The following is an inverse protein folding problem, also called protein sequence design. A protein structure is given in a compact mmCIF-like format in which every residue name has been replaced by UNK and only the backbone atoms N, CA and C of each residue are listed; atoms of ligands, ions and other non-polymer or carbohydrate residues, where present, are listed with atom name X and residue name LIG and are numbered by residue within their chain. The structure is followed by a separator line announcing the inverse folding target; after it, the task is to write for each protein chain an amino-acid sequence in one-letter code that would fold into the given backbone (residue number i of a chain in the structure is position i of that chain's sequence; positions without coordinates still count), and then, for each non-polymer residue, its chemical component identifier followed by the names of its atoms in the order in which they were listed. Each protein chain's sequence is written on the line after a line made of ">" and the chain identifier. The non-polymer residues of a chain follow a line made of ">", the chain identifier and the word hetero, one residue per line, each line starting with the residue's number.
data_IF_163933972006
#
_entry.id   IF_163933972006
#
_cell.length_a   1.000
_cell.length_b   1.000
_cell.length_c   1.000
_cell.angle_alpha   90.00
_cell.angle_beta   90.00
_cell.angle_gamma   90.00
#
_symmetry.space_group_name_H-M   'P 1'
#
loop_
_entity.id
_entity.type
_entity.pdbx_description
1 polymer ?
#
# COMPACT_ATOMS: atom_id res chain seq x y z
N UNK A 1 -43.17 5.57 -67.29
CA UNK A 1 -42.32 6.92 -66.38
C UNK A 1 -42.87 6.27 -65.06
N UNK A 2 -41.26 5.91 -64.45
CA UNK A 2 -41.15 4.53 -63.49
C UNK A 2 -41.14 5.72 -62.01
N UNK A 3 -41.46 5.54 -61.17
CA UNK A 3 -41.56 6.42 -59.62
C UNK A 3 -40.36 5.04 -58.94
N UNK A 4 -39.18 5.60 -58.45
CA UNK A 4 -38.24 5.24 -57.84
C UNK A 4 -38.29 5.06 -56.53
N UNK A 5 -39.05 3.73 -55.56
CA UNK A 5 -38.93 3.57 -54.32
C UNK A 5 -37.31 3.96 -53.81
N UNK A 6 -37.44 5.25 -53.01
CA UNK A 6 -35.97 5.31 -51.91
C UNK A 6 -36.60 4.37 -50.85
N UNK A 7 -35.48 3.18 -50.58
CA UNK A 7 -35.64 2.54 -49.39
C UNK A 7 -34.76 3.25 -48.60
N UNK A 8 -35.32 3.96 -47.21
CA UNK A 8 -34.56 4.95 -46.26
C UNK A 8 -33.91 3.41 -45.55
N UNK A 9 -32.82 3.01 -45.07
CA UNK A 9 -32.41 2.30 -44.39
C UNK A 9 -31.88 2.91 -42.92
N UNK A 10 -32.84 2.59 -42.23
CA UNK A 10 -31.82 3.33 -40.46
C UNK A 10 -31.09 2.49 -40.34
N UNK A 11 -30.19 2.65 -39.99
CA UNK A 11 -28.85 2.06 -39.53
C UNK A 11 -28.91 2.42 -37.71
N UNK A 12 -29.98 1.67 -37.11
CA UNK A 12 -29.32 1.79 -35.51
C UNK A 12 -28.69 1.56 -34.76
N UNK A 13 -27.74 2.45 -35.10
CA UNK A 13 -26.38 2.44 -34.59
C UNK A 13 -26.80 2.13 -32.58
N UNK A 14 -26.91 0.92 -31.68
CA UNK A 14 -26.71 0.61 -30.78
C UNK A 14 -25.44 1.24 -30.14
N UNK A 15 -25.12 2.98 -29.18
CA UNK A 15 -24.13 2.96 -28.31
C UNK A 15 -24.58 2.13 -27.20
N UNK A 16 -23.55 1.20 -27.19
CA UNK A 16 -23.12 0.36 -25.78
C UNK A 16 -22.89 1.66 -25.16
N UNK A 17 -22.99 2.10 -24.18
CA UNK A 17 -22.36 2.79 -23.17
C UNK A 17 -21.63 1.47 -22.19
N UNK A 18 -20.53 1.51 -22.47
CA UNK A 18 -19.45 0.74 -21.58
C UNK A 18 -19.02 1.38 -20.35
N UNK A 19 -20.34 0.88 -19.07
CA UNK A 19 -19.88 1.72 -17.78
C UNK A 19 -18.52 1.22 -17.01
N UNK A 20 -17.59 2.12 -17.70
CA UNK A 20 -16.04 2.08 -17.23
C UNK A 20 -16.41 1.94 -15.48
N UNK A 21 -16.14 0.98 -14.63
CA UNK A 21 -16.22 1.17 -13.02
C UNK A 21 -15.16 1.99 -12.96
N UNK A 22 -16.06 3.20 -12.43
CA UNK A 22 -14.70 3.92 -11.59
C UNK A 22 -14.25 3.26 -10.34
N UNK A 23 -13.02 2.70 -10.41
CA UNK A 23 -12.15 2.39 -9.15
C UNK A 23 -12.14 3.95 -7.83
N UNK A 24 -13.49 3.80 -7.23
CA UNK A 24 -13.65 4.70 -5.61
C UNK A 24 -12.12 3.91 -5.16
N UNK A 25 -11.45 4.85 -4.86
CA UNK A 25 -10.44 5.33 -3.87
C UNK A 25 -10.89 4.60 -2.19
N UNK A 26 -10.51 4.09 -2.09
CA UNK A 26 -11.00 3.74 -0.56
C UNK A 26 -9.78 4.17 0.55
N UNK A 27 -10.75 5.05 1.56
CA UNK A 27 -9.49 5.34 2.88
C UNK A 27 -9.44 4.00 3.84
N UNK A 28 -8.34 3.87 4.05
CA UNK A 28 -8.30 3.04 5.32
C UNK A 28 -7.03 3.92 6.63
N UNK A 29 -7.63 3.54 7.61
CA UNK A 29 -7.21 4.36 9.13
C UNK A 29 -6.58 3.75 9.66
N UNK A 30 -5.82 3.64 10.42
CA UNK A 30 -5.29 3.25 12.27
C UNK A 30 -5.17 4.02 12.85
N UNK A 31 -5.77 4.30 14.10
CA UNK A 31 -5.29 5.57 15.16
C UNK A 31 -4.34 4.53 16.44
N UNK A 32 -4.71 3.31 16.12
CA UNK A 32 -4.29 2.05 17.04
C UNK A 32 -5.11 2.38 18.93
N UNK A 33 -5.93 3.17 18.44
CA UNK A 33 -6.72 3.42 19.76
C UNK A 33 -7.12 2.46 20.53
N UNK A 34 -7.27 1.53 19.80
CA UNK A 34 -8.05 -0.30 20.42
C UNK A 34 -7.27 -1.01 19.99
N UNK A 35 -6.51 -1.52 19.13
CA UNK A 35 -5.72 -2.65 18.77
C UNK A 35 -5.20 -2.35 17.29
N UNK A 36 -4.31 -4.00 17.08
CA UNK A 36 -3.83 -3.51 15.59
C UNK A 36 -4.23 -5.03 15.08
N UNK A 37 -5.54 -5.24 15.82
CA UNK A 37 -5.67 -6.91 14.81
C UNK A 37 -5.55 -6.78 13.24
N UNK A 38 -5.80 -5.61 12.54
CA UNK A 38 -5.94 -5.79 10.53
C UNK A 38 -3.97 -6.26 10.60
N UNK A 39 -3.24 -6.15 11.43
CA UNK A 39 -1.60 -6.04 11.02
C UNK A 39 -1.29 -7.52 11.65
N UNK A 40 -0.31 -8.05 10.68
CA UNK A 40 0.10 -9.38 11.30
C UNK A 40 2.09 -8.95 11.03
N UNK A 41 2.61 -8.70 12.52
CA UNK A 41 3.89 -8.94 12.52
C UNK A 41 4.36 -10.23 11.48
N UNK A 42 5.48 -9.35 10.97
CA UNK A 42 6.07 -10.79 10.32
C UNK A 42 7.71 -11.35 11.44
N UNK A 43 8.13 -10.06 12.19
CA UNK A 43 8.92 -10.60 13.07
C UNK A 43 9.22 -9.16 14.04
N UNK A 44 9.57 -9.61 15.29
CA UNK A 44 9.66 -8.30 16.02
C UNK A 44 8.65 -8.89 17.41
N UNK A 45 8.35 -7.54 18.19
CA UNK A 45 8.04 -7.25 19.06
C UNK A 45 6.81 -6.59 18.98
N UNK A 46 5.60 -6.84 18.66
CA UNK A 46 5.17 -5.14 18.53
C UNK A 46 4.04 -5.37 19.66
N UNK A 47 3.79 -4.47 19.53
CA UNK A 47 2.24 -4.29 21.12
C UNK A 47 1.49 -2.62 20.71
N UNK A 48 0.12 -2.78 20.84
CA UNK A 48 -0.55 -1.76 21.03
C UNK A 48 -0.52 -1.09 22.78
N UNK A 49 0.01 0.19 22.80
CA UNK A 49 0.40 0.72 24.02
C UNK A 49 0.23 1.99 24.03
N UNK A 50 -0.88 2.73 24.75
CA UNK A 50 -1.26 4.17 25.12
C UNK A 50 -2.15 4.17 23.42
N UNK A 51 -2.47 3.67 22.78
CA UNK A 51 -2.93 4.25 21.74
C UNK A 51 -1.79 4.62 20.13
N UNK A 52 -0.91 3.31 20.56
CA UNK A 52 0.49 4.13 19.84
C UNK A 52 1.02 2.18 19.58
N UNK A 53 1.01 2.18 18.41
CA UNK A 53 1.81 0.68 18.26
C UNK A 53 3.03 1.08 18.01
N UNK A 54 3.66 -0.04 18.82
CA UNK A 54 5.17 -0.12 19.18
C UNK A 54 6.10 -1.61 18.57
N UNK A 55 6.99 -1.23 17.88
CA UNK A 55 8.48 -1.96 17.94
C UNK A 55 9.41 -2.03 18.80
N UNK A 56 9.60 -3.23 19.91
CA UNK A 56 10.11 -2.67 21.22
C UNK A 56 11.48 -4.00 20.94
N UNK A 57 11.48 -4.77 20.49
CA UNK A 57 13.03 -5.38 19.72
C UNK A 57 14.25 -4.34 19.00
N UNK A 58 15.02 -4.89 19.42
CA UNK A 58 16.43 -4.30 19.07
C UNK A 58 16.89 -5.57 18.29
N UNK A 59 17.02 -5.81 17.22
CA UNK A 59 17.64 -7.11 16.44
C UNK A 59 18.12 -6.49 15.07
N UNK A 60 19.35 -6.89 14.97
CA UNK A 60 19.82 -7.34 13.50
C UNK A 60 19.43 -7.25 11.68
N UNK A 61 18.10 -7.42 12.25
CA UNK A 61 17.09 -7.83 10.79
C UNK A 61 15.71 -6.99 10.92
N UNK A 62 15.52 -6.93 9.82
CA UNK A 62 13.99 -5.81 9.22
C UNK A 62 13.24 -6.36 10.26
N UNK A 63 12.39 -5.24 11.13
CA UNK A 63 11.04 -6.18 11.87
C UNK A 63 10.25 -5.21 11.13
N UNK A 64 8.86 -6.02 10.85
CA UNK A 64 7.99 -5.58 9.74
C UNK A 64 6.61 -5.70 10.64
N UNK A 65 6.07 -5.03 10.32
CA UNK A 65 3.82 -5.82 10.62
C UNK A 65 3.31 -5.07 9.29
N UNK A 66 2.28 -6.00 8.48
CA UNK A 66 2.15 -5.58 7.13
C UNK A 66 0.11 -5.50 7.49
N UNK A 67 -0.37 -4.98 6.43
CA UNK A 67 -1.94 -4.55 6.53
C UNK A 67 -2.47 -5.87 5.99
N UNK A 68 -3.25 -6.97 6.80
CA UNK A 68 -3.75 -8.09 6.31
C UNK A 68 -5.41 -7.95 5.30
N UNK A 69 -5.32 -8.40 4.37
CA UNK A 69 -6.67 -8.71 3.22
C UNK A 69 -6.92 -7.69 2.04
N UNK A 70 -5.79 -6.65 1.61
CA UNK A 70 -5.54 -5.30 1.16
C UNK A 70 -4.87 -5.11 0.39
N UNK A 71 -4.54 -5.03 -0.62
CA UNK A 71 -3.22 -4.58 -1.48
C UNK A 71 -3.43 -3.55 -2.57
N UNK A 72 -2.51 -2.91 -2.53
CA UNK A 72 -3.17 -1.59 -3.56
C UNK A 72 -2.05 -1.15 -4.67
N UNK A 73 -2.89 -0.82 -5.60
CA UNK A 73 -2.20 -0.41 -6.83
C UNK A 73 -1.09 1.11 -7.05
N UNK A 74 -2.50 2.27 -6.80
CA UNK A 74 -1.81 3.07 -6.97
C UNK A 74 -2.87 3.80 -5.70
N UNK A 75 -1.41 5.02 -4.69
CA UNK A 75 -1.89 5.12 -3.68
C UNK A 75 -1.25 5.95 -2.96
N UNK A 76 -1.99 6.52 -2.03
CA UNK A 76 -0.91 7.73 -0.74
C UNK A 76 -0.99 6.90 0.35
N UNK A 77 0.05 6.27 0.97
CA UNK A 77 0.28 6.25 2.26
C UNK A 77 0.89 6.50 3.32
N UNK A 78 0.51 7.51 4.03
CA UNK A 78 0.98 8.34 5.41
C UNK A 78 1.26 7.64 6.99
N UNK A 79 2.19 7.79 7.44
CA UNK A 79 2.08 7.32 9.01
C UNK A 79 3.09 8.19 9.12
N UNK A 80 1.98 8.21 10.36
CA UNK A 80 3.06 8.91 11.84
C UNK A 80 4.27 8.23 12.38
N UNK A 81 5.63 8.36 12.49
CA UNK A 81 6.77 7.53 12.60
C UNK A 81 7.88 8.29 13.66
N UNK A 82 7.91 7.66 14.63
CA UNK A 82 8.94 8.01 15.74
C UNK A 82 10.40 7.13 15.89
N UNK A 83 11.54 7.21 15.81
CA UNK A 83 12.45 6.44 15.94
C UNK A 83 12.92 6.83 17.69
N UNK A 84 12.45 5.59 18.44
CA UNK A 84 12.42 5.63 20.09
C UNK A 84 14.11 5.50 20.74
N UNK A 85 14.76 4.62 20.11
CA UNK A 85 16.10 3.95 20.09
C UNK A 85 16.45 3.45 18.54
N UNK A 86 17.45 3.34 18.48
CA UNK A 86 18.12 2.88 16.82
C UNK A 86 19.03 3.79 16.04
N UNK A 87 18.26 3.64 14.88
CA UNK A 87 18.54 3.84 13.55
C UNK A 87 17.59 4.11 12.75
N UNK A 88 16.92 3.04 12.20
CA UNK A 88 16.00 3.31 11.21
C UNK A 88 14.33 2.84 11.53
N UNK A 89 13.80 3.83 11.10
CA UNK A 89 11.93 3.33 11.05
C UNK A 89 11.45 4.24 9.66
N UNK A 90 10.36 3.37 9.37
CA UNK A 90 9.74 3.76 8.10
C UNK A 90 8.39 2.99 7.68
N UNK A 91 8.13 3.34 6.55
CA UNK A 91 6.65 2.97 6.16
C UNK A 91 7.36 1.80 5.11
N UNK A 92 6.06 0.76 5.42
CA UNK A 92 6.21 -0.87 3.86
C UNK A 92 5.18 -0.16 2.89
N UNK A 93 5.59 -0.51 1.41
CA UNK A 93 4.31 -0.33 0.11
C UNK A 93 4.73 -1.54 -0.58
N UNK A 94 3.64 -1.85 -0.78
CA UNK A 94 3.65 -2.63 -2.42
C UNK A 94 4.33 -4.02 -1.77
N UNK A 95 4.49 -4.10 -0.23
CA UNK A 95 4.90 -5.84 -0.16
C UNK A 95 4.02 -6.64 -1.00
N UNK A 96 4.70 -7.68 -1.76
CA UNK A 96 4.37 -8.95 -2.07
C UNK A 96 4.35 -10.51 -1.00
N UNK A 97 5.21 -9.82 0.02
CA UNK A 97 5.36 -11.03 0.65
C UNK A 97 6.28 -9.74 1.97
N UNK A 98 6.87 -10.77 2.76
CA UNK A 98 7.75 -10.44 4.50
C UNK A 98 9.53 -9.97 3.90
N UNK A 99 9.64 -10.51 2.43
CA UNK A 99 10.94 -10.61 1.61
C UNK A 99 11.17 -9.27 0.64
N UNK A 100 9.89 -9.17 -0.34
CA UNK A 100 9.61 -8.76 -1.43
C UNK A 100 8.57 -7.74 -1.02
N UNK A 101 9.25 -6.05 -0.90
CA UNK A 101 8.87 -4.87 -0.85
C UNK A 101 9.43 -3.42 -1.11
N UNK A 102 8.72 -2.26 -0.98
CA UNK A 102 9.49 -1.33 -1.00
C UNK A 102 9.67 -0.77 0.50
N UNK A 103 10.52 -0.06 1.12
CA UNK A 103 10.17 0.85 2.29
C UNK A 103 11.06 2.43 2.14
N UNK A 104 10.55 3.42 2.43
CA UNK A 104 10.73 4.33 2.19
C UNK A 104 11.09 4.57 4.16
N UNK A 105 12.47 5.43 4.57
CA UNK A 105 12.70 5.79 5.98
C UNK A 105 13.52 6.49 6.43
N UNK A 106 13.44 6.99 7.77
CA UNK A 106 14.29 7.74 8.25
C UNK A 106 15.34 7.31 9.09
N UNK A 107 16.48 7.68 8.88
CA UNK A 107 17.90 7.86 9.53
C UNK A 107 18.21 8.51 10.57
N UNK A 108 17.70 9.23 11.82
CA UNK A 108 17.95 10.28 13.14
C UNK A 108 19.61 10.32 12.98
N UNK A 109 19.94 9.10 13.12
CA UNK A 109 21.40 9.05 13.18
C UNK A 109 22.32 9.46 12.62
N UNK A 110 21.92 10.02 11.15
CA UNK A 110 22.99 10.09 10.12
C UNK A 110 21.66 11.56 9.55
N UNK A 111 20.54 11.75 10.06
CA UNK A 111 19.85 13.06 9.34
C UNK A 111 19.76 12.67 8.17
N UNK A 112 19.49 11.57 7.32
CA UNK A 112 18.75 11.36 6.26
C UNK A 112 17.36 10.60 5.84
N UNK A 113 17.12 10.08 4.59
CA UNK A 113 15.88 9.37 4.83
C UNK A 113 16.40 8.50 3.79
N UNK A 114 15.81 7.11 3.34
CA UNK A 114 16.45 6.68 2.34
C UNK A 114 15.37 5.54 1.96
N UNK A 115 15.06 5.47 0.47
CA UNK A 115 14.46 4.42 -0.28
C UNK A 115 14.74 3.27 -0.88
N UNK A 116 14.30 2.33 -0.20
CA UNK A 116 14.72 0.96 -0.80
C UNK A 116 14.02 0.08 -1.53
N UNK A 117 14.36 -1.44 -2.50
CA UNK A 117 13.56 -2.22 -2.51
C UNK A 117 14.43 -3.41 -1.73
N UNK A 118 13.38 -3.67 -1.61
CA UNK A 118 13.77 -5.61 -0.91
C UNK A 118 13.34 -6.61 -1.86
N UNK A 119 14.25 -7.73 -1.76
CA UNK A 119 13.70 -8.43 -1.96
C UNK A 119 14.15 -9.79 -2.02
N UNK A 120 13.67 -11.14 -2.05
CA UNK A 120 14.23 -12.43 -1.66
C UNK A 120 15.52 -12.67 -2.03
N UNK A 121 16.45 -13.12 -1.23
CA UNK A 121 17.82 -13.29 -0.88
C UNK A 121 18.08 -15.00 -1.82
N UNK A 122 18.34 -14.79 -2.66
CA UNK A 122 19.13 -16.66 -3.23
C UNK A 122 20.17 -16.85 -2.48
N UNK A 123 21.00 -16.32 -1.92
CA UNK A 123 22.63 -16.46 -1.38
C UNK A 123 22.43 -17.05 0.20
N UNK A 124 21.39 -16.79 0.75
CA UNK A 124 21.49 -17.60 1.89
C UNK A 124 20.46 -18.59 2.11
N UNK A 125 20.80 -19.39 2.65
CA UNK A 125 19.63 -20.93 3.08
C UNK A 125 18.64 -20.43 3.79
N UNK A 126 19.04 -19.40 5.24
CA UNK A 126 17.62 -18.94 5.77
C UNK A 126 17.39 -17.37 5.66
N UNK A 127 16.90 -17.18 4.40
CA UNK A 127 15.93 -16.07 4.15
C UNK A 127 16.23 -14.64 4.30
N UNK A 128 17.73 -14.38 4.38
CA UNK A 128 18.42 -13.11 4.51
C UNK A 128 17.85 -12.42 3.44
N UNK A 129 16.70 -10.98 3.43
CA UNK A 129 16.49 -9.95 2.80
C UNK A 129 17.97 -9.32 1.89
N UNK A 130 17.87 -9.31 0.39
CA UNK A 130 18.63 -8.73 -0.06
C UNK A 130 17.90 -7.09 -0.55
N UNK A 131 19.05 -6.34 -0.90
CA UNK A 131 18.62 -5.13 -0.81
C UNK A 131 19.02 -4.33 -2.23
N UNK A 132 18.25 -4.03 -2.96
CA UNK A 132 18.37 -2.76 -4.65
C UNK A 132 18.53 -1.77 -3.54
N UNK A 133 19.38 -0.64 -3.44
CA UNK A 133 19.35 0.48 -3.64
C UNK A 133 18.27 1.33 -4.84
N UNK A 134 17.19 2.30 -4.12
CA UNK A 134 17.08 2.96 -5.38
C UNK A 134 17.74 4.53 -4.68
N UNK A 135 17.09 4.96 -3.55
CA UNK A 135 18.43 5.93 -2.89
C UNK A 135 18.41 5.69 -1.46
N UNK A 136 19.90 6.10 -1.26
CA UNK A 136 20.05 5.86 0.02
C UNK A 136 20.62 6.80 0.97
N UNK A 137 20.53 8.46 0.42
CA UNK A 137 21.58 9.62 0.67
C UNK A 137 20.34 10.50 0.77
N UNK A 138 19.19 10.76 0.58
CA UNK A 138 18.33 11.42 0.66
C UNK A 138 18.11 12.52 1.87
N UNK A 139 19.12 13.50 1.47
CA UNK A 139 19.38 14.67 2.32
C UNK A 139 17.95 15.44 2.97
N UNK A 140 17.92 15.84 4.28
CA UNK A 140 16.44 16.22 4.43
C UNK A 140 16.27 17.83 3.64
N UNK A 141 15.32 18.06 3.49
CA UNK A 141 15.03 19.48 2.54
C UNK A 141 13.83 19.79 3.76
N UNK A 142 14.61 21.20 4.67
CA UNK A 142 13.91 22.10 5.02
C UNK A 142 13.27 21.38 6.52
N UNK A 143 13.98 20.68 6.80
CA UNK A 143 13.70 19.93 8.56
C UNK A 143 15.10 19.19 8.52
N UNK A 144 15.15 18.77 9.89
CA UNK A 144 15.95 17.78 10.65
C UNK A 144 15.60 16.94 11.08
N UNK A 145 15.69 15.74 10.92
CA UNK A 145 15.09 14.14 11.57
C UNK A 145 16.03 14.21 13.13
N UNK A 146 15.38 13.85 13.93
CA UNK A 146 16.10 13.49 15.03
C UNK A 146 15.03 12.21 16.23
N UNK A 147 15.42 11.70 16.71
CA UNK A 147 15.53 10.54 17.83
C UNK A 147 13.96 11.42 18.34
N UNK A 148 13.01 10.65 19.55
CA UNK A 148 11.71 11.13 20.11
C UNK A 148 11.32 11.99 19.49
N UNK A 149 11.27 12.63 17.74
CA UNK A 149 10.11 13.61 17.51
C UNK A 149 9.42 12.70 16.50
N UNK A 150 8.37 12.71 16.20
CA UNK A 150 7.49 12.82 15.60
C UNK A 150 7.44 13.18 14.14
N UNK A 151 7.64 12.19 13.09
CA UNK A 151 7.71 13.02 11.44
C UNK A 151 6.55 11.98 11.06
N UNK A 152 5.87 12.60 10.37
CA UNK A 152 4.53 12.05 9.29
C UNK A 152 5.69 11.49 7.95
N UNK A 153 5.90 10.25 7.42
CA UNK A 153 6.28 9.65 6.68
C UNK A 153 4.82 9.61 5.36
N UNK A 154 5.03 10.33 4.10
CA UNK A 154 4.26 10.16 2.77
C UNK A 154 5.20 9.36 1.81
N UNK A 155 4.34 8.71 1.27
CA UNK A 155 4.65 7.78 0.22
C UNK A 155 3.59 7.97 -1.03
N UNK A 156 3.51 8.75 -2.17
CA UNK A 156 2.59 8.35 -3.42
C UNK A 156 3.11 7.94 -4.37
N UNK A 157 2.38 7.01 -4.86
CA UNK A 157 2.62 5.86 -5.70
C UNK A 157 1.67 5.80 -6.87
N UNK A 158 1.97 6.18 -7.94
CA UNK A 158 1.38 6.05 -9.12
C UNK A 158 2.46 5.54 -10.48
N UNK A 159 1.77 4.48 -11.08
CA UNK A 159 2.47 3.37 -11.88
C UNK A 159 3.64 3.29 -11.11
N UNK A 160 4.73 3.37 -12.22
CA UNK A 160 6.26 3.17 -11.37
C UNK A 160 6.50 4.48 -11.07
N UNK A 161 6.01 5.61 -11.07
CA UNK A 161 6.38 6.74 -9.98
C UNK A 161 6.51 6.53 -8.17
N UNK A 162 7.22 6.72 -7.64
CA UNK A 162 7.13 6.84 -6.39
C UNK A 162 7.55 8.38 -5.62
N UNK A 163 6.86 9.14 -5.29
CA UNK A 163 6.64 10.36 -4.52
C UNK A 163 7.32 10.07 -3.16
N UNK A 164 8.23 10.75 -2.02
CA UNK A 164 8.14 10.66 -1.08
C UNK A 164 8.11 12.14 -0.40
N UNK A 165 7.68 12.31 0.73
CA UNK A 165 7.83 13.46 1.75
C UNK A 165 7.96 13.61 3.37
N UNK A 166 8.44 14.19 3.87
CA UNK A 166 8.47 14.07 5.22
C UNK A 166 7.37 15.50 5.69
N UNK A 167 6.76 15.20 6.70
CA UNK A 167 6.21 16.78 7.37
C UNK A 167 5.58 17.73 6.29
N UNK A 168 4.91 16.85 4.91
CA UNK A 168 4.47 17.45 3.61
C UNK A 168 5.16 17.80 2.99
N UNK A 169 6.83 18.06 3.46
CA UNK A 169 7.94 18.45 2.36
C UNK A 169 8.41 17.49 1.36
N UNK A 170 7.89 17.32 0.20
CA UNK A 170 8.31 16.52 -1.03
C UNK A 170 10.29 16.30 -0.69
N UNK A 171 10.42 15.60 -0.61
CA UNK A 171 12.12 14.74 -0.40
C UNK A 171 12.44 13.88 -1.73
N UNK A 172 11.58 13.90 -2.46
CA UNK A 172 12.34 13.36 -3.77
C UNK A 172 11.16 12.51 -4.41
N UNK A 173 11.36 12.38 -5.70
CA UNK A 173 10.36 11.15 -6.95
C UNK A 173 11.65 10.80 -7.72
N UNK A 174 11.53 9.03 -7.36
CA UNK A 174 11.82 8.17 -8.28
C UNK A 174 11.26 7.24 -9.07
N UNK A 175 11.81 6.48 -9.70
CA UNK A 175 10.90 5.51 -10.53
C UNK A 175 11.37 3.75 -10.70
N UNK A 176 10.39 2.97 -10.19
CA UNK A 176 10.68 1.76 -10.07
C UNK A 176 9.15 0.98 -10.25
N UNK A 177 9.20 0.26 -10.87
CA UNK A 177 8.40 -0.56 -11.34
C UNK A 177 8.12 -2.17 -11.05
N UNK A 178 8.79 -2.69 -10.10
CA UNK A 178 8.99 -3.88 -9.75
C UNK A 178 7.96 -4.69 -9.31
N UNK A 179 7.47 -4.08 -8.30
CA UNK A 179 6.47 -4.34 -7.80
C UNK A 179 5.12 -3.69 -8.33
N UNK A 180 4.12 -3.63 -9.20
CA UNK A 180 3.03 -3.24 -9.39
C UNK A 180 1.58 -2.81 -8.46
N UNK A 181 2.03 -3.78 -7.42
CA UNK A 181 0.87 -4.18 -5.83
C UNK A 181 1.09 -4.66 -5.29
N UNK A 182 0.51 -4.60 -4.10
CA UNK A 182 0.95 -4.97 -2.79
C UNK A 182 -0.01 -4.40 -1.58
N UNK A 183 0.70 -5.11 -0.52
CA UNK A 183 0.19 -4.38 1.41
C UNK A 183 1.38 -3.38 1.19
N UNK A 184 1.01 -2.49 2.08
CA UNK A 184 0.85 -1.66 2.93
C UNK A 184 1.30 -2.59 4.40
N UNK A 185 2.71 -1.27 5.11
CA UNK A 185 3.05 -1.70 6.59
C UNK A 185 4.29 -0.97 6.91
N UNK A 186 4.40 -1.07 8.53
CA UNK A 186 5.37 -0.03 8.81
C UNK A 186 6.76 -1.17 9.16
N UNK A 187 8.11 -0.58 9.28
CA UNK A 187 9.35 -1.11 9.36
C UNK A 187 10.18 -0.94 10.07
N UNK A 188 11.33 -1.45 10.94
CA UNK A 188 12.82 -0.92 11.16
C UNK A 188 13.54 -2.05 11.11
N UNK A 189 14.73 -1.28 11.49
CA UNK A 189 15.72 -2.22 11.38
C UNK A 189 16.95 -1.83 12.74
N UNK A 190 17.53 -2.77 13.72
CA UNK A 190 17.47 -2.73 15.13
C UNK A 190 17.59 -1.47 15.43
N UNK A 191 15.96 -1.08 15.92
CA UNK A 191 15.11 0.05 16.45
C UNK A 191 13.73 -0.17 17.14
N UNK A 192 14.44 0.37 18.41
CA UNK A 192 12.93 0.49 19.00
C UNK A 192 12.05 1.65 18.15
N UNK A 193 10.65 1.28 17.68
CA UNK A 193 9.83 2.96 17.18
C UNK A 193 8.59 2.83 17.64
N UNK A 194 7.94 3.90 17.57
CA UNK A 194 6.54 3.76 17.49
C UNK A 194 5.72 4.39 16.01
N UNK A 195 4.75 3.88 16.35
CA UNK A 195 4.06 4.35 14.42
C UNK A 195 2.38 4.66 15.41
N UNK A 196 1.67 5.93 14.83
CA UNK A 196 0.48 6.16 14.49
C UNK A 196 -0.03 6.69 13.33
N UNK A 197 -1.44 6.77 13.32
CA UNK A 197 -1.91 7.95 12.61
C UNK A 197 -2.05 6.80 11.01
N UNK A 198 -1.39 5.86 10.70
CA UNK A 198 -1.57 5.18 9.68
C UNK A 198 -2.57 5.12 8.89
N UNK A 199 -2.34 6.08 7.42
CA UNK A 199 -3.37 6.24 6.42
C UNK A 199 -3.06 5.59 4.98
N UNK A 200 -4.18 4.67 4.61
CA UNK A 200 -3.73 4.89 2.88
C UNK A 200 -5.11 5.04 1.94
N UNK A 201 -4.83 5.96 0.92
CA UNK A 201 -5.96 6.38 0.13
C UNK A 201 -5.13 5.94 -1.17
N UNK A 202 -6.59 5.00 -1.96
CA UNK A 202 -6.42 4.91 -3.48
C UNK A 202 -7.03 3.34 -3.60
N UNK A 203 -6.15 3.04 -5.14
CA UNK A 203 -7.19 1.66 -5.57
C UNK A 203 -6.68 0.57 -5.43
N UNK A 204 -8.01 -0.46 -4.99
CA UNK A 204 -7.25 -1.43 -4.25
C UNK A 204 -7.41 -2.53 -5.27
N UNK A 205 -6.81 -3.67 -5.09
CA UNK A 205 -7.21 -4.29 -6.17
C UNK A 205 -8.26 -5.00 -5.31
N UNK A 206 -8.71 -4.93 -5.53
CA UNK A 206 -10.79 -5.36 -4.69
C UNK A 206 -10.23 -7.08 -5.45
N UNK A 207 -10.55 -7.45 -4.81
CA UNK A 207 -10.48 -8.94 -4.95
C UNK A 207 -11.95 -9.37 -5.59
N UNK A 208 -11.34 -9.65 -7.23
CA UNK A 208 -12.54 -10.06 -7.99
C UNK A 208 -13.15 -11.25 -7.33
N UNK A 209 -12.86 -12.15 -5.89
CA UNK A 209 -14.27 -12.57 -5.89
C UNK A 209 -15.51 -12.02 -6.07
N UNK A 210 -15.96 -12.96 -6.83
CA UNK A 210 -17.25 -12.71 -7.47
C UNK A 210 -18.53 -12.16 -6.29
N UNK A 211 -18.86 -11.49 -6.28
CA UNK A 211 -19.99 -10.56 -5.45
C UNK A 211 -20.84 -11.99 -6.03
N UNK A 212 -20.87 -13.16 -5.24
CA UNK A 212 -22.30 -14.01 -5.91
C UNK A 212 -23.26 -13.12 -5.52
N UNK A 213 -24.04 -12.95 -6.49
CA UNK A 213 -25.32 -12.19 -6.33
C UNK A 213 -26.66 -13.28 -5.28
N UNK A 214 -26.54 -12.15 -4.19
CA UNK A 214 -27.20 -12.75 -3.10
C UNK A 214 -28.82 -12.32 -3.88
N UNK A 215 -29.25 -13.75 -4.57
CA UNK A 215 -30.17 -13.59 -5.10
C UNK A 215 -31.03 -13.83 -6.08
N UNK A 216 -30.16 -14.70 -6.49
CA UNK A 216 -30.91 -15.58 -7.63
C UNK A 216 -32.66 -16.10 -6.86
N UNK A 217 -33.85 -15.31 -7.15
CA UNK A 217 -34.77 -15.91 -7.46
C UNK A 217 -34.29 -16.91 -8.56
N UNK A 218 -34.87 -18.14 -7.92
CA UNK A 218 -35.09 -19.53 -8.82
C UNK A 218 -36.18 -19.29 -9.45
N UNK A 219 -36.34 -18.83 -10.56
CA UNK A 219 -37.41 -18.74 -11.49
C UNK A 219 -37.44 -19.95 -11.76
N UNK A 220 -38.70 -20.70 -10.99
CA UNK A 220 -39.47 -22.17 -12.02
C UNK A 220 -39.69 -22.34 -13.18
N UNK A 221 -38.56 -22.06 -14.06
CA UNK A 221 -39.75 -22.55 -15.64
C UNK A 221 -40.71 -23.77 -15.91
N UNK A 222 -41.39 -24.61 -14.75
CA UNK A 222 -41.91 -25.47 -14.58
C UNK A 222 -43.49 -25.56 -15.05
N UNK A 223 -43.67 -24.38 -14.53
CA UNK A 223 -45.20 -23.83 -14.33
C UNK A 223 -46.07 -23.52 -15.84
N UNK A 224 -45.22 -23.25 -16.92
CA UNK A 224 -46.12 -22.66 -18.20
C UNK A 224 -46.28 -23.39 -19.05
N UNK A 225 -46.22 -25.09 -19.17
CA UNK A 225 -46.56 -26.07 -20.06
C UNK A 225 -47.92 -26.97 -19.07
N UNK A 226 -48.90 -26.26 -18.93
CA UNK A 226 -50.22 -27.40 -18.71
C UNK A 226 -51.13 -26.44 -18.52
N UNK A 227 -51.43 -25.91 -20.24
CA UNK A 227 -53.19 -25.51 -20.46
C UNK A 227 -53.02 -25.33 -22.06
#
# INVERSE_FOLDING_TARGET
>A
MDVMKIRLALFLMCLSLYAVPFATAEEHVWTFDNDASDWTPANGSWAVEEGIYKQTMRYGEAQKALVNGVEWTNHTLEAKVRVDDGHWGGIVFRAQNEFEYYVYLICPKENKSELWRHKRSTAFKDGFEARDEIEHDIEPIGLTITRNEWFTLRVVVEGSRIAVAINDIEQGVFVDDTYPVGKVGVWTWDTQASFDDVSVNGSTTASLTAIEPRGKLAVSWAVLKSK
#
